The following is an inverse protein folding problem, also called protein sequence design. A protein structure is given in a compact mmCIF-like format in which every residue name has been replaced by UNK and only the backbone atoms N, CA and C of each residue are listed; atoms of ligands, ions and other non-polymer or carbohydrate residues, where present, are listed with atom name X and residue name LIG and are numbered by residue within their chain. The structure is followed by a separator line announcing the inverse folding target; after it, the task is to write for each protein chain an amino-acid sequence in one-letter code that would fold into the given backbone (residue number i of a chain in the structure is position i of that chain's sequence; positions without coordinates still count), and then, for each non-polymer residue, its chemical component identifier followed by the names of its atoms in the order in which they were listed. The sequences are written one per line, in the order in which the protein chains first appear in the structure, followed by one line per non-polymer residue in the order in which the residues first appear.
data_IF_067014429615
#
_entry.id   IF_067014429615
#
_cell.length_a   1.000
_cell.length_b   1.000
_cell.length_c   1.000
_cell.angle_alpha   90.00
_cell.angle_beta   90.00
_cell.angle_gamma   90.00
#
_symmetry.space_group_name_H-M   'P 1'
#
loop_
_entity.id
_entity.type
_entity.pdbx_description
1 polymer ?
#
# COMPACT_ATOMS: atom_id res chain seq x y z
N UNK A 1 22.63 11.10 1.83
CA UNK A 1 22.58 12.29 2.65
C UNK A 1 20.98 12.99 2.74
N UNK A 2 20.73 12.45 3.94
CA UNK A 2 19.22 13.14 4.35
C UNK A 2 18.93 14.70 4.90
N UNK A 3 18.63 15.16 4.54
CA UNK A 3 18.81 16.39 5.22
C UNK A 3 17.82 16.92 6.17
N UNK A 4 17.96 17.41 7.62
CA UNK A 4 17.60 17.65 8.63
C UNK A 4 16.25 18.10 8.39
N UNK A 5 15.81 18.36 7.45
CA UNK A 5 14.32 19.23 7.16
C UNK A 5 13.26 18.00 6.92
N UNK A 6 13.58 16.71 6.30
CA UNK A 6 12.63 15.80 5.95
C UNK A 6 12.72 14.98 7.67
N UNK A 7 13.50 14.90 8.49
CA UNK A 7 13.14 14.42 9.71
C UNK A 7 12.07 15.27 10.73
N UNK A 8 11.99 16.70 10.53
CA UNK A 8 10.83 17.52 11.22
C UNK A 8 9.50 17.43 10.76
N UNK A 9 9.54 16.89 9.11
CA UNK A 9 8.39 17.01 8.49
C UNK A 9 7.67 15.62 8.60
N UNK A 10 8.43 14.58 9.17
CA UNK A 10 8.11 12.78 9.16
C UNK A 10 7.50 13.08 10.88
N UNK A 11 8.76 13.57 11.74
CA UNK A 11 7.70 13.58 13.55
C UNK A 11 6.65 14.34 13.54
N UNK A 12 6.78 15.34 12.86
CA UNK A 12 5.07 15.93 12.63
C UNK A 12 3.47 15.13 12.17
N UNK A 13 4.16 13.93 10.85
CA UNK A 13 3.09 13.63 10.63
C UNK A 13 2.85 12.39 11.58
N UNK A 14 4.10 11.59 11.80
CA UNK A 14 3.85 10.88 13.27
C UNK A 14 3.00 11.08 13.99
N UNK A 15 2.93 12.24 14.82
CA UNK A 15 1.80 12.75 15.58
C UNK A 15 0.44 12.97 15.32
N UNK A 16 0.37 13.07 14.06
CA UNK A 16 -0.93 13.58 13.68
C UNK A 16 -1.84 11.95 13.16
N UNK A 17 -0.71 11.08 13.18
CA UNK A 17 -1.69 9.66 12.77
C UNK A 17 -1.46 9.32 13.98
N UNK A 18 -0.82 9.44 15.10
CA UNK A 18 -0.86 8.73 16.37
C UNK A 18 -2.54 9.50 17.16
N UNK A 19 -2.43 10.84 16.98
CA UNK A 19 -3.96 11.67 17.06
C UNK A 19 -5.41 11.06 16.61
N UNK A 20 -5.03 10.87 15.37
CA UNK A 20 -6.22 9.91 14.36
C UNK A 20 -6.38 8.68 14.88
N UNK A 21 -5.47 7.57 15.31
CA UNK A 21 -5.84 6.48 15.87
C UNK A 21 -6.21 6.48 17.50
N UNK A 22 -5.82 7.44 17.93
CA UNK A 22 -6.42 7.67 19.36
C UNK A 22 -8.16 7.94 19.51
N UNK A 23 -8.35 8.90 18.47
CA UNK A 23 -9.60 9.10 17.85
C UNK A 23 -10.61 7.97 17.87
N UNK A 24 -10.11 7.07 16.55
CA UNK A 24 -10.64 6.33 15.84
C UNK A 24 -11.13 4.98 17.16
N UNK A 25 -9.97 4.85 18.01
CA UNK A 25 -9.83 3.96 19.22
C UNK A 25 -11.20 4.52 20.47
N UNK A 26 -10.75 5.57 20.48
CA UNK A 26 -11.65 5.98 21.62
C UNK A 26 -13.11 6.37 21.35
N UNK A 27 -13.58 6.92 20.05
CA UNK A 27 -14.75 7.25 19.81
C UNK A 27 -15.61 6.34 18.86
N UNK A 28 -14.58 5.97 17.47
CA UNK A 28 -15.50 5.56 16.67
C UNK A 28 -15.23 3.70 16.39
N UNK A 29 -14.58 3.25 17.07
CA UNK A 29 -14.34 1.84 17.24
C UNK A 29 -15.81 1.33 18.12
N UNK A 30 -15.84 1.45 19.13
CA UNK A 30 -16.70 1.54 19.92
C UNK A 30 -18.60 1.22 19.38
N UNK A 31 -18.51 2.88 18.29
CA UNK A 31 -19.63 2.52 17.96
C UNK A 31 -19.97 1.74 16.70
N UNK A 32 -19.04 0.92 15.82
CA UNK A 32 -18.66 0.27 14.89
C UNK A 32 -19.01 -0.79 15.66
N UNK A 33 -18.74 -1.51 16.53
CA UNK A 33 -19.05 -2.87 17.33
C UNK A 33 -20.35 -2.52 18.21
N UNK A 34 -20.93 -1.77 18.25
CA UNK A 34 -22.27 -1.65 19.50
C UNK A 34 -22.82 -1.87 17.95
N UNK A 35 -22.75 -1.07 16.62
CA UNK A 35 -23.60 -2.00 16.05
C UNK A 35 -23.31 -2.67 14.47
N UNK A 36 -22.17 -3.35 14.91
CA UNK A 36 -21.68 -4.41 14.29
C UNK A 36 -21.73 -4.44 12.30
N UNK A 37 -20.75 -2.98 12.63
CA UNK A 37 -20.76 -2.40 11.37
C UNK A 37 -19.56 -3.25 10.53
N UNK A 38 -19.30 -4.43 10.50
CA UNK A 38 -18.09 -5.19 10.22
C UNK A 38 -18.81 -6.32 9.30
N UNK A 39 -20.12 -6.38 9.85
CA UNK A 39 -21.07 -7.69 9.54
C UNK A 39 -21.97 -6.77 7.68
N UNK A 40 -21.85 -5.40 7.65
CA UNK A 40 -22.57 -4.54 6.21
C UNK A 40 -21.58 -4.53 5.51
N UNK A 41 -20.35 -3.60 6.27
CA UNK A 41 -19.48 -2.57 5.48
C UNK A 41 -17.93 -3.25 5.12
N UNK A 42 -17.22 -2.89 6.38
CA UNK A 42 -15.96 -3.04 6.85
C UNK A 42 -15.16 -3.66 7.76
N UNK A 43 -14.54 -4.45 8.49
CA UNK A 43 -13.73 -4.74 9.37
C UNK A 43 -12.89 -3.47 10.12
N UNK A 44 -13.18 -3.77 11.75
CA UNK A 44 -12.13 -2.32 12.23
C UNK A 44 -10.33 -2.14 11.60
N UNK A 45 -10.36 -1.22 11.98
CA UNK A 45 -9.34 -0.65 10.96
C UNK A 45 -8.31 -1.22 12.59
N UNK A 46 -6.90 -1.77 11.95
CA UNK A 46 -5.62 -2.05 12.02
C UNK A 46 -4.97 -0.96 12.16
N UNK A 47 -4.13 -1.01 13.06
CA UNK A 47 -2.75 -0.13 13.46
C UNK A 47 -1.86 -0.30 12.23
N UNK A 48 -1.61 -1.43 11.23
CA UNK A 48 -1.13 -1.15 10.29
C UNK A 48 -1.52 -0.60 9.08
N UNK A 49 -3.02 -0.42 9.18
CA UNK A 49 -3.92 0.13 7.86
C UNK A 49 -3.27 1.85 8.08
N UNK A 50 -3.25 2.08 9.49
CA UNK A 50 -2.82 3.66 9.46
C UNK A 50 -1.13 4.04 9.47
N UNK A 51 -0.35 2.88 9.51
CA UNK A 51 1.18 3.34 9.25
C UNK A 51 1.39 2.92 8.12
N UNK A 52 0.55 2.55 7.10
CA UNK A 52 1.24 2.23 5.72
C UNK A 52 1.47 3.15 5.13
N UNK A 53 2.93 2.91 4.30
CA UNK A 53 3.02 3.49 3.35
C UNK A 53 2.16 3.65 2.39
N UNK A 54 2.38 5.28 2.48
CA UNK A 54 1.05 6.13 0.95
C UNK A 54 1.21 4.75 -0.36
N UNK A 55 -0.26 5.04 -0.60
CA UNK A 55 -0.12 3.92 -2.22
C UNK A 55 -0.21 4.51 -3.39
N UNK A 56 -0.20 4.43 -4.52
CA UNK A 56 -1.07 5.24 -5.96
C UNK A 56 -1.43 4.06 -6.68
N UNK A 57 -2.47 4.54 -7.15
CA UNK A 57 -3.15 3.35 -7.78
C UNK A 57 -3.70 3.64 -9.45
N UNK A 58 -3.14 3.39 -10.28
CA UNK A 58 -3.14 3.46 -11.80
C UNK A 58 -3.98 2.91 -12.45
N UNK A 59 -5.22 3.18 -12.76
CA UNK A 59 -6.15 2.78 -13.67
C UNK A 59 -6.44 3.15 -14.94
N UNK A 60 -6.60 2.61 -16.06
CA UNK A 60 -6.76 3.18 -17.41
C UNK A 60 -7.22 1.94 -18.06
N UNK A 61 -7.46 1.97 -19.30
CA UNK A 61 -7.66 0.97 -20.29
C UNK A 61 -6.57 0.23 -20.65
N UNK A 62 -6.79 -0.66 -21.71
CA UNK A 62 -5.53 -1.27 -21.92
C UNK A 62 -4.75 -0.50 -22.88
N UNK A 63 -3.47 -0.63 -23.06
CA UNK A 63 -2.04 -0.27 -23.49
C UNK A 63 -2.23 1.00 -23.74
N UNK A 64 -2.97 1.87 -22.40
CA UNK A 64 -2.41 3.75 -21.67
C UNK A 64 -1.40 4.22 -21.66
N UNK A 65 -0.61 2.88 -21.90
CA UNK A 65 0.87 3.24 -21.19
C UNK A 65 1.51 3.05 -19.53
N UNK A 66 0.23 2.77 -18.47
CA UNK A 66 0.09 2.24 -16.92
C UNK A 66 1.87 1.94 -17.04
N UNK A 67 2.09 0.66 -17.68
CA UNK A 67 3.45 0.33 -17.04
C UNK A 67 4.49 1.14 -17.69
N UNK A 68 4.59 1.67 -18.47
CA UNK A 68 5.51 3.12 -18.87
C UNK A 68 5.08 4.11 -18.06
N UNK A 69 4.33 4.37 -17.47
CA UNK A 69 4.32 5.87 -16.30
C UNK A 69 4.95 4.96 -15.09
N UNK A 70 4.89 3.61 -14.46
CA UNK A 70 6.04 3.39 -13.75
C UNK A 70 7.10 3.39 -13.82
N UNK A 71 7.02 2.67 -14.85
CA UNK A 71 8.78 3.11 -15.39
C UNK A 71 9.26 4.28 -15.67
N UNK A 72 8.80 5.20 -15.82
CA UNK A 72 8.95 6.40 -16.17
C UNK A 72 9.41 7.36 -14.43
N UNK A 73 8.67 6.98 -13.57
CA UNK A 73 8.28 7.26 -12.29
C UNK A 73 9.94 6.55 -11.42
N UNK A 74 9.91 5.21 -11.50
CA UNK A 74 11.27 4.92 -10.44
C UNK A 74 12.64 4.44 -11.44
N UNK A 75 12.34 5.14 -12.91
CA UNK A 75 13.23 5.73 -14.07
C UNK A 75 14.41 4.04 -14.08
N UNK A 76 13.81 2.76 -14.01
CA UNK A 76 14.33 2.04 -14.43
C UNK A 76 13.52 0.65 -14.34
N UNK A 77 13.67 -0.17 -15.18
CA UNK A 77 12.69 -1.84 -14.96
C UNK A 77 12.44 -2.34 -13.69
N UNK A 78 11.45 -3.00 -14.06
CA UNK A 78 10.72 -3.53 -12.71
C UNK A 78 10.43 -5.03 -12.88
N UNK A 79 10.77 -5.87 -12.11
CA UNK A 79 10.36 -7.28 -12.54
C UNK A 79 8.62 -7.26 -12.81
N UNK A 80 8.42 -8.79 -13.34
CA UNK A 80 6.77 -8.69 -13.35
C UNK A 80 6.22 -7.61 -14.58
N UNK A 81 7.27 -6.58 -14.99
CA UNK A 81 6.65 -5.84 -16.41
C UNK A 81 6.50 -6.67 -17.99
N UNK A 82 4.85 -6.36 -18.33
CA UNK A 82 4.93 -6.82 -19.64
C UNK A 82 4.22 -5.48 -20.35
N UNK A 83 5.29 -5.47 -21.65
CA UNK A 83 5.20 -4.19 -22.27
C UNK A 83 5.24 -4.63 -23.82
N UNK A 84 3.55 -4.88 -24.33
CA UNK A 84 3.44 -5.30 -25.26
C UNK A 84 2.51 -4.77 -25.86
N UNK A 85 1.94 -5.12 -27.74
CA UNK A 85 0.92 -4.60 -28.02
C UNK A 85 -0.65 -5.35 -27.66
N UNK A 86 -0.53 -6.71 -27.62
CA UNK A 86 -1.45 -7.19 -26.64
C UNK A 86 -1.66 -7.04 -25.51
N UNK A 87 -3.19 -7.23 -24.85
CA UNK A 87 -3.74 -6.95 -23.90
C UNK A 87 -2.83 -7.76 -22.97
N UNK A 88 -1.74 -6.80 -22.06
CA UNK A 88 -0.83 -7.80 -21.29
C UNK A 88 -0.80 -7.46 -19.65
N UNK A 89 -2.11 -7.08 -19.75
CA UNK A 89 -2.69 -6.53 -17.65
C UNK A 89 -3.49 -7.27 -17.60
N UNK A 90 -3.83 -9.05 -17.41
CA UNK A 90 -5.13 -9.58 -16.65
C UNK A 90 -5.08 -9.33 -15.44
N UNK A 91 -4.24 -8.70 -14.44
CA UNK A 91 -3.92 -9.23 -13.29
C UNK A 91 -3.38 -7.81 -12.60
N UNK A 92 -3.90 -7.43 -11.31
CA UNK A 92 -3.01 -6.30 -9.81
C UNK A 92 -2.13 -6.96 -10.12
N UNK A 93 -0.92 -5.94 -10.03
CA UNK A 93 0.30 -5.94 -9.67
C UNK A 93 0.78 -5.11 -8.90
N UNK A 94 1.71 -5.12 -7.54
CA UNK A 94 1.66 -4.11 -6.35
C UNK A 94 3.01 -4.40 -6.98
N UNK A 95 4.15 -2.86 -6.93
CA UNK A 95 4.83 -2.75 -6.91
C UNK A 95 5.45 -1.84 -5.98
N UNK A 96 6.47 -2.40 -5.35
CA UNK A 96 6.83 -2.60 -3.82
C UNK A 96 8.47 -2.46 -3.67
N UNK A 97 8.98 -2.00 -2.59
CA UNK A 97 10.22 -1.62 -2.27
C UNK A 97 10.71 -2.78 -1.46
N UNK A 98 11.73 -3.41 -1.59
CA UNK A 98 12.13 -4.90 -1.42
C UNK A 98 13.93 -5.15 -1.59
N UNK A 99 14.48 -5.69 -0.74
CA UNK A 99 15.82 -5.80 -0.62
C UNK A 99 16.58 -6.26 -1.78
N UNK A 100 15.38 -7.50 -2.74
CA UNK A 100 15.74 -7.83 -3.72
C UNK A 100 14.38 -7.89 -4.97
N UNK A 101 15.40 -8.12 -6.31
CA UNK A 101 14.44 -7.69 -7.30
C UNK A 101 13.45 -9.38 -7.24
N UNK A 102 12.63 -9.43 -7.17
CA UNK A 102 11.37 -10.66 -7.05
C UNK A 102 10.06 -10.46 -7.07
N UNK A 103 9.54 -11.43 -7.75
CA UNK A 103 8.12 -11.31 -7.89
C UNK A 103 7.53 -12.49 -7.31
N UNK A 104 6.31 -11.84 -6.11
CA UNK A 104 5.82 -12.88 -5.01
C UNK A 104 4.87 -12.89 -5.86
N UNK A 105 3.81 -14.23 -6.09
CA UNK A 105 2.81 -14.55 -6.32
C UNK A 105 1.30 -13.92 -5.07
N UNK A 106 0.60 -13.31 -5.24
CA UNK A 106 -0.53 -13.00 -4.13
C UNK A 106 -1.13 -14.16 -3.46
N UNK A 107 -0.85 -15.23 -3.59
CA UNK A 107 -1.00 -16.62 -2.50
C UNK A 107 -0.19 -16.74 -1.47
N UNK A 108 1.09 -16.50 -2.20
CA UNK A 108 2.13 -16.76 -1.29
C UNK A 108 2.48 -16.00 -0.08
N UNK A 109 2.23 -15.03 -0.41
CA UNK A 109 3.26 -13.24 0.09
C UNK A 109 2.23 -13.34 1.74
N UNK A 110 1.69 -14.43 1.70
CA UNK A 110 1.17 -14.70 3.32
C UNK A 110 1.93 -15.74 3.68
N UNK A 111 2.98 -16.54 3.47
CA UNK A 111 3.18 -17.60 4.41
C UNK A 111 4.96 -17.06 4.43
N UNK A 112 5.59 -16.15 4.58
CA UNK A 112 6.92 -16.08 4.56
C UNK A 112 7.41 -15.47 5.88
N UNK A 113 6.71 -16.10 6.85
CA UNK A 113 7.11 -15.27 8.26
C UNK A 113 6.64 -15.93 9.62
N UNK A 114 6.61 -17.65 9.68
CA UNK A 114 6.70 -18.14 11.16
C UNK A 114 8.00 -19.31 10.58
N UNK A 115 8.99 -18.96 10.73
CA UNK A 115 9.95 -19.80 11.13
C UNK A 115 10.71 -19.66 12.77
N UNK A 116 10.39 -21.29 12.77
CA UNK A 116 10.58 -21.97 13.55
C UNK A 116 12.80 -22.01 13.54
#
# INVERSE_FOLDING_TARGET
MSTQSDQGRDQATRRVIQGLKNIYKSTILPLEQMYMYDAFYSPALSDSEFDSKPMVMLVGQYSTGKTSFIRYLIGRDFPGQRIGPEPTTDRFVAVMDGPEERVIPGREGGREGDGK
#
